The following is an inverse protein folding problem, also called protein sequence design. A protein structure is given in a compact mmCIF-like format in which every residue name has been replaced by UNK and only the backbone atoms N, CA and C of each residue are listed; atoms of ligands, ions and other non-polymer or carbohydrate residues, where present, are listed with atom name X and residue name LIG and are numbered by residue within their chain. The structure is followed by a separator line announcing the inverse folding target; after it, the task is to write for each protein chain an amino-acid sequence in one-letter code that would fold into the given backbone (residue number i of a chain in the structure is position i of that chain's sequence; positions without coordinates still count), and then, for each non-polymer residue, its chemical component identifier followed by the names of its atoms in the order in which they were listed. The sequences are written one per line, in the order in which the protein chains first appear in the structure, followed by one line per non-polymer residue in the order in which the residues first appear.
data_IF_013918569650
#
_entry.id   IF_013918569650
#
_cell.length_a   1.000
_cell.length_b   1.000
_cell.length_c   1.000
_cell.angle_alpha   90.00
_cell.angle_beta   90.00
_cell.angle_gamma   90.00
#
_symmetry.space_group_name_H-M   'P 1'
#
loop_
_entity.id
_entity.type
_entity.pdbx_description
1 polymer ?
#
# COMPACT_ATOMS: atom_id res chain seq x y z
N UNK A 1 17.69 -20.13 19.67
CA UNK A 1 16.48 -19.85 19.00
C UNK A 1 15.84 -18.62 19.21
N UNK A 2 16.22 -18.25 20.44
CA UNK A 2 15.70 -16.51 20.66
C UNK A 2 16.58 -15.05 19.70
N UNK A 3 17.56 -15.34 19.67
CA UNK A 3 18.55 -14.75 18.49
C UNK A 3 18.08 -14.69 17.74
N UNK A 4 16.95 -15.61 17.13
CA UNK A 4 16.58 -15.85 15.63
C UNK A 4 15.29 -15.02 15.63
N UNK A 5 14.46 -15.36 16.77
CA UNK A 5 13.27 -15.06 17.17
C UNK A 5 13.38 -13.08 17.13
N UNK A 6 14.71 -13.00 17.79
CA UNK A 6 14.66 -10.75 17.85
C UNK A 6 14.97 -10.42 16.82
N UNK A 7 15.89 -10.90 16.00
CA UNK A 7 16.23 -10.52 14.63
C UNK A 7 14.66 -9.99 13.91
N UNK A 8 14.07 -11.63 13.56
CA UNK A 8 13.02 -11.25 12.92
C UNK A 8 11.61 -9.89 13.62
N UNK A 9 12.03 -9.96 14.92
CA UNK A 9 11.10 -8.71 15.18
C UNK A 9 11.81 -7.66 14.84
N UNK A 10 13.21 -7.55 14.91
CA UNK A 10 13.47 -6.12 14.28
C UNK A 10 13.11 -5.68 13.08
N UNK A 11 13.67 -7.46 12.14
CA UNK A 11 13.14 -6.75 10.54
C UNK A 11 11.80 -6.39 10.12
N UNK A 12 10.66 -6.72 11.08
CA UNK A 12 9.69 -6.38 11.04
C UNK A 12 9.22 -5.28 11.33
N UNK A 13 10.01 -4.47 12.51
CA UNK A 13 10.05 -3.04 12.76
C UNK A 13 10.59 -1.89 11.79
N UNK A 14 11.46 -2.43 11.40
CA UNK A 14 11.94 -1.94 9.72
C UNK A 14 11.31 -2.01 8.72
N UNK A 15 10.83 -3.35 8.43
CA UNK A 15 9.96 -2.91 7.59
C UNK A 15 8.41 -2.27 7.75
N UNK A 16 7.85 -2.08 8.85
CA UNK A 16 7.15 -1.09 9.16
C UNK A 16 7.36 0.38 8.61
N UNK A 17 8.43 0.96 9.61
CA UNK A 17 9.02 2.19 9.42
C UNK A 17 9.08 2.44 7.85
N UNK A 18 9.50 1.80 7.20
CA UNK A 18 9.53 1.48 5.59
C UNK A 18 8.08 2.00 4.93
N UNK A 19 7.31 1.49 5.33
CA UNK A 19 5.68 1.48 4.74
C UNK A 19 5.17 2.69 5.08
N UNK A 20 5.29 2.87 6.50
CA UNK A 20 5.01 4.27 7.15
C UNK A 20 5.75 5.67 6.15
N UNK A 21 7.14 5.46 5.39
CA UNK A 21 7.85 6.64 5.16
C UNK A 21 6.82 6.81 3.81
N UNK A 22 6.61 5.18 3.23
CA UNK A 22 6.34 5.62 1.56
C UNK A 22 4.76 5.94 1.32
N UNK A 23 3.92 6.01 2.91
CA UNK A 23 2.67 6.33 2.28
C UNK A 23 2.73 8.05 3.05
N UNK A 24 3.55 8.09 4.00
CA UNK A 24 3.74 10.01 3.99
C UNK A 24 3.80 10.95 3.20
N UNK A 25 5.45 10.10 2.47
CA UNK A 25 5.74 10.81 1.32
C UNK A 25 4.80 10.82 0.20
N UNK A 26 3.98 10.02 -0.43
CA UNK A 26 2.86 10.13 -0.73
C UNK A 26 1.50 10.77 -0.67
N UNK A 27 1.14 11.13 0.54
CA UNK A 27 0.07 12.04 1.42
C UNK A 27 0.34 13.33 0.96
N UNK A 28 1.96 13.65 1.66
CA UNK A 28 2.00 14.96 1.76
C UNK A 28 2.81 15.53 0.49
N UNK A 29 3.43 14.54 -0.23
CA UNK A 29 3.34 15.21 -1.87
C UNK A 29 2.50 15.42 -2.77
N UNK A 30 1.14 14.59 -2.43
CA UNK A 30 -0.29 15.45 -2.87
C UNK A 30 -0.75 16.41 -2.38
N UNK A 31 -0.67 17.13 -0.92
CA UNK A 31 -0.58 17.92 -0.17
C UNK A 31 0.52 19.14 -0.62
N UNK A 32 1.53 19.02 -0.74
CA UNK A 32 2.33 19.92 -1.31
C UNK A 32 2.36 20.90 -2.82
N UNK A 33 1.56 19.61 -3.79
CA UNK A 33 1.04 19.60 -5.04
C UNK A 33 0.04 20.97 -4.55
N UNK A 34 -1.04 20.63 -3.85
CA UNK A 34 -2.26 21.69 -3.60
C UNK A 34 -1.78 23.10 -2.95
N UNK A 35 -0.66 23.00 -1.99
CA UNK A 35 -0.41 24.26 -1.45
C UNK A 35 0.61 25.04 -2.57
N UNK A 36 1.13 24.42 -3.31
CA UNK A 36 1.69 25.29 -4.55
C UNK A 36 0.60 25.65 -5.59
N UNK A 37 -0.82 24.88 -5.91
CA UNK A 37 -1.84 25.72 -6.92
C UNK A 37 -2.14 26.76 -5.73
N UNK A 38 -2.49 26.61 -4.25
CA UNK A 38 -2.70 27.57 -3.61
C UNK A 38 -1.98 29.01 -3.95
N UNK A 39 -0.84 28.71 -3.66
CA UNK A 39 0.61 29.93 -3.86
C UNK A 39 0.09 30.82 -5.11
N UNK A 40 0.08 29.45 -6.42
CA UNK A 40 0.36 30.13 -7.54
C UNK A 40 -1.30 31.14 -7.91
N UNK A 41 -2.43 31.25 -7.53
CA UNK A 41 -3.33 31.85 -7.31
C UNK A 41 -3.58 32.68 -6.54
N UNK A 42 -2.79 32.68 -5.40
CA UNK A 42 -3.29 33.84 -3.76
C UNK A 42 -2.39 34.27 -3.78
N UNK A 43 -0.96 33.95 -3.81
CA UNK A 43 0.09 34.62 -3.76
C UNK A 43 0.59 34.38 -2.21
N UNK A 44 1.98 35.20 -1.60
CA UNK A 44 2.18 34.21 -0.44
C UNK A 44 1.55 35.33 0.56
N UNK A 45 0.20 35.35 0.91
CA UNK A 45 -0.88 36.46 1.66
C UNK A 45 -1.27 35.36 3.05
N UNK A 46 -1.13 36.43 3.92
CA UNK A 46 -1.00 35.78 5.17
C UNK A 46 -2.27 34.47 5.39
N UNK A 47 -3.40 34.71 4.89
CA UNK A 47 -4.19 34.58 4.71
C UNK A 47 -3.95 32.76 4.10
N UNK A 48 -3.47 32.53 2.91
CA UNK A 48 -2.71 31.61 2.51
C UNK A 48 -1.92 30.71 2.92
N UNK A 49 -0.94 31.75 4.30
CA UNK A 49 -0.45 31.31 4.91
C UNK A 49 -0.81 30.47 6.06
N UNK A 50 -1.62 30.72 6.75
CA UNK A 50 -2.92 30.11 7.51
C UNK A 50 -3.90 29.12 7.58
N UNK A 51 -4.25 29.03 6.00
CA UNK A 51 -4.83 27.67 5.36
C UNK A 51 -4.09 26.68 5.25
N UNK A 52 -2.20 26.91 4.61
CA UNK A 52 -1.61 26.19 4.80
C UNK A 52 -0.68 25.39 6.17
N UNK A 53 -0.57 25.92 7.22
CA UNK A 53 -0.91 25.26 8.34
C UNK A 53 -1.87 24.76 8.86
N UNK A 54 -3.07 25.33 8.27
CA UNK A 54 -4.09 24.54 8.91
C UNK A 54 -4.37 23.14 8.29
N UNK A 55 -3.81 23.01 7.33
CA UNK A 55 -3.40 21.68 6.28
C UNK A 55 -2.98 20.78 6.67
N UNK A 56 -1.61 21.84 6.71
CA UNK A 56 -0.21 20.57 6.90
C UNK A 56 -0.90 19.90 8.33
N UNK A 57 -1.24 20.69 9.50
CA UNK A 57 -1.80 20.17 10.63
C UNK A 57 -3.07 18.85 10.91
N UNK A 58 -3.93 19.20 9.81
CA UNK A 58 -4.94 18.32 9.93
C UNK A 58 -4.49 17.06 9.37
N UNK A 59 -3.31 16.81 8.07
CA UNK A 59 -3.03 16.09 7.60
C UNK A 59 -2.14 15.25 8.22
N UNK A 60 -1.21 15.87 9.01
CA UNK A 60 -0.23 15.14 10.21
C UNK A 60 -1.36 14.45 11.15
N UNK A 61 -2.02 15.33 11.61
CA UNK A 61 -3.35 14.32 12.31
C UNK A 61 -4.18 13.14 12.22
N UNK A 62 -4.38 13.13 10.41
CA UNK A 62 -4.90 12.09 9.62
C UNK A 62 -3.82 10.97 9.88
N UNK A 63 -2.56 11.42 9.16
CA UNK A 63 -1.19 10.51 9.29
C UNK A 63 -1.02 9.47 10.57
N UNK A 64 -1.76 10.10 11.61
CA UNK A 64 -1.03 9.68 13.10
C UNK A 64 -1.79 8.12 13.33
N UNK A 65 -3.04 7.95 13.22
CA UNK A 65 -3.71 6.29 13.18
C UNK A 65 -3.10 5.49 12.20
N UNK A 66 -2.86 5.65 11.15
CA UNK A 66 -2.29 4.61 10.11
C UNK A 66 -1.06 4.16 10.45
N UNK A 67 -0.37 5.46 11.06
CA UNK A 67 1.27 4.88 12.01
C UNK A 67 1.09 3.99 12.84
N UNK A 68 0.43 4.26 13.46
CA UNK A 68 0.30 3.62 14.78
C UNK A 68 -0.37 2.07 14.89
N UNK A 69 -1.34 1.96 13.53
CA UNK A 69 -1.64 0.86 13.32
C UNK A 69 -0.73 -0.12 12.44
N UNK A 70 -0.40 0.40 11.22
CA UNK A 70 1.31 -0.11 10.86
C UNK A 70 2.24 -0.68 11.80
N UNK A 71 2.66 -0.23 13.05
CA UNK A 71 3.94 -0.53 14.14
C UNK A 71 2.75 -1.58 14.91
N UNK A 72 1.66 -1.93 14.92
CA UNK A 72 0.84 -2.96 15.61
C UNK A 72 1.23 -3.82 14.74
N UNK A 73 0.18 -3.80 13.43
CA UNK A 73 0.54 -4.68 12.89
C UNK A 73 1.32 -5.90 12.25
N UNK A 74 2.74 -4.89 12.59
CA UNK A 74 4.32 -5.75 12.53
C UNK A 74 4.45 -6.46 13.77
N UNK A 75 4.15 -5.78 14.87
CA UNK A 75 3.98 -6.38 16.26
C UNK A 75 3.46 -7.89 16.16
N UNK A 76 2.58 -7.66 15.80
CA UNK A 76 1.25 -9.19 15.67
C UNK A 76 1.68 -9.53 14.44
N UNK A 77 2.83 -9.73 13.44
CA UNK A 77 3.30 -10.72 12.59
C UNK A 77 3.00 -10.03 11.36
N UNK A 78 1.14 -9.06 10.87
CA UNK A 78 0.64 -9.14 10.04
C UNK A 78 0.82 -7.96 9.52
N UNK A 79 2.06 -7.16 8.91
CA UNK A 79 2.51 -6.29 8.37
C UNK A 79 1.94 -6.21 6.38
N UNK A 80 2.26 -7.79 6.22
CA UNK A 80 1.32 -7.74 5.05
C UNK A 80 0.20 -7.00 4.74
N UNK A 81 -0.76 -6.86 5.58
CA UNK A 81 -2.10 -6.60 5.35
C UNK A 81 -2.04 -5.09 5.00
N UNK A 82 -1.24 -4.42 5.50
CA UNK A 82 -1.22 -3.32 5.69
C UNK A 82 -0.15 -2.93 4.13
N UNK A 83 0.95 -3.58 4.02
CA UNK A 83 1.18 -3.64 2.53
C UNK A 83 0.33 -3.61 1.37
N UNK A 84 -0.38 -5.07 1.69
CA UNK A 84 -1.81 -4.82 0.70
C UNK A 84 -2.56 -3.83 0.20
N UNK A 85 -3.05 -3.30 1.27
CA UNK A 85 -3.37 -1.95 1.63
C UNK A 85 -2.90 -0.98 1.15
N UNK A 86 -1.99 -0.92 1.31
CA UNK A 86 -1.12 0.51 0.61
C UNK A 86 -1.05 0.64 -0.85
N UNK A 87 -1.00 -0.90 -1.27
CA UNK A 87 -0.85 -0.58 -3.09
C UNK A 87 -2.53 -1.00 -3.23
N UNK A 88 -3.36 -1.45 -2.86
CA UNK A 88 -5.30 -1.46 -3.07
C UNK A 88 -5.88 0.09 -2.92
N UNK A 89 -5.01 0.93 -1.94
CA UNK A 89 -5.74 1.81 -2.05
C UNK A 89 -5.36 3.24 -2.17
N UNK A 90 -4.07 3.24 -2.52
CA UNK A 90 -2.85 4.00 -2.39
C UNK A 90 -2.18 4.04 -4.42
N UNK A 91 -2.07 2.69 -4.79
CA UNK A 91 -0.74 2.41 -5.41
C UNK A 91 0.72 2.66 -5.02
N UNK A 92 0.85 2.31 -3.87
CA UNK A 92 2.05 2.32 -3.22
C UNK A 92 2.38 0.89 -2.78
N UNK A 93 3.83 0.87 -4.23
CA UNK A 93 4.30 -0.58 -3.43
C UNK A 93 5.32 -0.49 -2.19
N UNK A 94 5.28 -1.64 -1.54
CA UNK A 94 5.81 -1.51 -0.07
C UNK A 94 7.13 -1.87 -0.53
N UNK A 95 8.38 -1.11 0.44
CA UNK A 95 9.73 -1.56 0.15
C UNK A 95 9.92 -2.99 0.40
N UNK A 96 9.43 -3.58 1.56
CA UNK A 96 9.71 -4.76 2.22
C UNK A 96 9.12 -5.95 1.87
N UNK A 97 8.28 -5.85 0.31
CA UNK A 97 7.05 -6.71 -0.70
C UNK A 97 8.15 -7.63 -1.23
N UNK A 98 8.74 -8.92 -1.18
CA UNK A 98 9.33 -9.68 -2.43
C UNK A 98 8.31 -9.31 -3.61
N UNK A 99 8.78 -9.17 -4.74
CA UNK A 99 8.05 -8.76 -6.25
C UNK A 99 6.67 -9.67 -5.89
N UNK A 100 6.01 -9.82 -6.05
CA UNK A 100 4.50 -11.04 -6.72
C UNK A 100 5.15 -11.99 -7.56
N UNK A 101 5.50 -13.13 -7.20
CA UNK A 101 5.52 -14.21 -8.23
C UNK A 101 4.33 -13.96 -9.54
N UNK A 102 4.34 -13.50 -10.02
CA UNK A 102 3.73 -13.39 -11.20
C UNK A 102 3.18 -15.22 -11.64
N UNK A 103 2.11 -15.38 -11.16
CA UNK A 103 1.47 -16.46 -11.15
C UNK A 103 1.43 -17.18 -12.92
N UNK A 104 1.53 -18.11 -13.43
CA UNK A 104 1.46 -18.08 -14.71
C UNK A 104 0.34 -18.96 -14.91
N UNK A 105 -0.19 -17.76 -15.43
CA UNK A 105 -1.54 -18.70 -15.92
C UNK A 105 -1.49 -20.12 -16.85
N UNK A 106 -1.57 -20.86 -16.50
CA UNK A 106 -1.35 -22.20 -16.88
C UNK A 106 -2.73 -22.30 -17.69
N UNK A 107 -2.30 -22.44 -19.56
CA UNK A 107 -3.19 -22.34 -20.33
C UNK A 107 -3.71 -23.75 -20.10
N UNK A 108 -5.11 -23.91 -19.52
CA UNK A 108 -5.74 -25.44 -20.00
C UNK A 108 -5.97 -25.22 -21.22
N UNK A 109 -5.42 -25.83 -22.03
CA UNK A 109 -5.76 -26.55 -23.71
C UNK A 109 -6.83 -27.67 -23.40
N UNK A 110 -8.14 -26.60 -24.18
CA UNK A 110 -9.24 -27.74 -23.81
C UNK A 110 -9.18 -28.82 -24.70
N UNK A 111 -9.17 -30.02 -24.16
CA UNK A 111 -9.03 -31.68 -24.75
C UNK A 111 -10.71 -31.68 -25.65
N UNK A 112 -10.66 -31.50 -26.65
CA UNK A 112 -11.82 -32.01 -27.22
C UNK A 112 -12.17 -33.74 -26.91
N UNK A 113 -13.42 -34.22 -26.24
CA UNK A 113 -13.80 -35.12 -25.81
C UNK A 113 -14.42 -35.71 -27.01
N UNK A 114 -14.28 -36.86 -27.93
CA UNK A 114 -14.94 -37.17 -28.28
C UNK A 114 -16.26 -38.20 -28.16
N UNK A 115 -17.46 -37.68 -28.23
CA UNK A 115 -18.83 -38.40 -28.06
C UNK A 115 -19.04 -39.26 -29.13
N UNK A 116 -18.93 -40.30 -28.66
CA UNK A 116 -19.94 -41.51 -29.70
C UNK A 116 -21.02 -41.58 -29.23
N UNK A 117 -22.32 -42.00 -30.69
CA UNK A 117 -23.57 -42.74 -29.95
C UNK A 117 -24.45 -42.67 -31.14
N UNK A 118 -24.90 -43.19 -31.97
CA UNK A 118 -25.95 -43.43 -32.57
C UNK A 118 -26.26 -44.73 -33.30
N UNK A 119 -26.52 -45.95 -32.84
CA UNK A 119 -27.41 -46.71 -33.27
C UNK A 119 -27.71 -46.84 -34.59
N UNK A 120 -27.29 -48.41 -34.64
CA UNK A 120 -27.84 -49.32 -36.00
C UNK A 120 -29.51 -49.46 -36.02
N UNK A 121 -29.96 -49.38 -36.98
CA UNK A 121 -31.64 -49.67 -36.90
C UNK A 121 -31.91 -49.95 -38.05
N UNK A 122 -32.30 -51.13 -38.72
CA UNK A 122 -33.03 -51.59 -40.20
C UNK A 122 -31.82 -51.62 -41.62
#
# INVERSE_FOLDING_TARGET
DLCSSDLRVAQRGRSADAAIKARRRHTLGVLDRELERVRARHGCTAAAEEVEFALRRMVNQLLHEPSVRAKRLAAEGRLDRYEDALEAVFGIEAPGRPAPAVGTVEAVCPAHEDEGGAARIA
#
